data_IF_259054957638
#
_entry.id   IF_259054957638
#
_cell.length_a   1.000
_cell.length_b   1.000
_cell.length_c   1.000
_cell.angle_alpha   90.00
_cell.angle_beta   90.00
_cell.angle_gamma   90.00
#
_symmetry.space_group_name_H-M   'P 1'
#
loop_
_entity.id
_entity.type
_entity.pdbx_description
1 polymer ?
#
# COMPACT_ATOMS: atom_id res chain seq x y z
N UNK A 1 35.67 10.69 -29.22
CA UNK A 1 33.88 11.24 -29.88
C UNK A 1 32.87 10.55 -29.55
N UNK A 2 32.33 11.15 -28.22
CA UNK A 2 31.14 9.99 -27.86
C UNK A 2 30.25 11.88 -27.83
N UNK A 3 29.39 11.60 -28.82
CA UNK A 3 28.27 12.69 -29.16
C UNK A 3 27.49 12.73 -28.03
N UNK A 4 27.53 14.20 -27.03
CA UNK A 4 25.97 13.79 -26.79
C UNK A 4 24.89 14.48 -27.22
N UNK A 5 24.42 13.82 -26.82
CA UNK A 5 22.70 14.14 -27.43
C UNK A 5 22.09 14.62 -26.19
N UNK A 6 21.72 15.98 -27.03
CA UNK A 6 20.86 17.23 -25.78
C UNK A 6 19.56 16.78 -25.88
N UNK A 7 19.01 16.47 -24.85
CA UNK A 7 17.57 16.07 -24.08
C UNK A 7 16.92 17.27 -24.74
N UNK A 8 15.86 17.46 -25.49
CA UNK A 8 14.93 18.91 -25.73
C UNK A 8 14.27 19.03 -24.64
N UNK A 9 14.17 20.47 -24.20
CA UNK A 9 13.65 20.98 -22.88
C UNK A 9 12.38 20.84 -23.02
N UNK A 10 11.54 20.43 -21.42
CA UNK A 10 10.19 20.39 -21.49
C UNK A 10 9.16 20.99 -22.05
N UNK A 11 9.86 22.51 -22.63
CA UNK A 11 8.66 23.11 -23.40
C UNK A 11 8.64 22.54 -24.81
N UNK A 12 9.83 22.52 -25.56
CA UNK A 12 9.92 21.38 -26.75
C UNK A 12 9.42 20.06 -26.97
N UNK A 13 8.99 19.21 -25.69
CA UNK A 13 8.34 17.98 -25.89
C UNK A 13 6.55 17.77 -25.80
N UNK A 14 6.50 19.38 -25.22
CA UNK A 14 4.84 19.65 -25.05
C UNK A 14 4.73 20.06 -26.14
N UNK A 15 5.43 21.01 -27.38
CA UNK A 15 5.20 21.60 -28.42
C UNK A 15 4.33 20.39 -29.15
N UNK A 16 5.48 18.89 -28.86
CA UNK A 16 5.47 17.72 -30.00
C UNK A 16 4.13 16.49 -29.37
N UNK A 17 3.85 16.76 -28.16
CA UNK A 17 2.39 16.31 -27.55
C UNK A 17 1.17 16.84 -28.17
N UNK A 18 0.84 18.04 -27.93
CA UNK A 18 0.24 18.88 -28.62
C UNK A 18 0.04 18.41 -30.54
N UNK A 19 0.74 18.40 -30.94
CA UNK A 19 1.15 18.56 -32.37
C UNK A 19 0.31 17.49 -32.62
N UNK A 20 0.25 16.25 -31.71
CA UNK A 20 -0.07 14.51 -32.76
C UNK A 20 -1.69 14.55 -32.07
N UNK A 21 -2.07 14.68 -31.08
CA UNK A 21 -3.70 14.62 -30.58
C UNK A 21 -4.88 15.41 -31.58
N UNK A 22 -4.44 16.39 -32.80
CA UNK A 22 -5.30 17.18 -34.06
C UNK A 22 -4.59 16.79 -34.78
N UNK A 23 -4.18 15.62 -35.27
CA UNK A 23 -3.85 14.87 -36.61
C UNK A 23 -5.12 13.98 -36.58
N UNK A 24 -6.29 14.83 -36.99
CA UNK A 24 -7.49 13.82 -37.65
C UNK A 24 -8.32 14.86 -38.23
N UNK A 25 -8.48 14.88 -39.14
CA UNK A 25 -9.29 15.64 -39.95
C UNK A 25 -9.07 16.70 -40.85
N UNK A 26 -8.75 17.15 -41.76
CA UNK A 26 -8.13 19.01 -42.26
C UNK A 26 -8.90 19.99 -42.90
N UNK A 27 -10.36 19.84 -41.95
CA UNK A 27 -11.19 20.37 -42.75
C UNK A 27 -11.23 21.82 -41.58
N UNK A 28 -11.37 21.99 -39.98
CA UNK A 28 -11.57 22.95 -39.39
C UNK A 28 -10.46 23.88 -39.04
N UNK A 29 -10.98 25.42 -39.58
CA UNK A 29 -10.43 26.08 -39.60
C UNK A 29 -10.09 26.78 -38.10
N UNK A 30 -8.59 27.48 -37.88
CA UNK A 30 -8.11 27.46 -36.89
C UNK A 30 -8.63 29.05 -36.31
N UNK A 31 -9.86 28.37 -35.89
CA UNK A 31 -10.35 29.87 -34.85
C UNK A 31 -9.23 30.04 -33.68
N UNK A 32 -8.51 31.51 -33.71
CA UNK A 32 -8.13 32.07 -33.06
C UNK A 32 -8.20 31.22 -31.28
N UNK A 33 -7.48 30.81 -31.02
CA UNK A 33 -7.95 30.03 -29.47
C UNK A 33 -8.28 30.70 -28.72
N UNK A 34 -9.27 30.25 -27.86
CA UNK A 34 -9.73 31.25 -26.40
C UNK A 34 -9.03 30.71 -25.29
N UNK A 35 -7.71 31.44 -25.50
CA UNK A 35 -6.60 31.57 -24.68
C UNK A 35 -6.59 32.12 -23.74
N UNK A 36 -7.93 32.20 -22.84
CA UNK A 36 -8.41 32.99 -21.53
C UNK A 36 -9.17 31.65 -21.21
N UNK A 37 -9.69 30.82 -21.47
CA UNK A 37 -10.28 29.23 -21.04
C UNK A 37 -9.08 28.75 -20.71
N UNK A 38 -7.75 28.53 -20.95
CA UNK A 38 -6.46 27.88 -21.35
C UNK A 38 -5.93 28.40 -19.78
N UNK A 39 -5.79 29.89 -19.99
CA UNK A 39 -4.73 30.56 -18.77
C UNK A 39 -5.99 29.95 -17.27
N UNK A 40 -7.47 30.21 -17.28
CA UNK A 40 -7.83 29.52 -16.12
C UNK A 40 -7.51 28.43 -15.41
N UNK A 41 -7.80 27.85 -16.92
CA UNK A 41 -7.77 26.46 -16.41
C UNK A 41 -6.51 25.90 -15.27
N UNK A 42 -5.30 26.78 -16.11
CA UNK A 42 -4.04 26.41 -15.52
C UNK A 42 -3.79 27.33 -13.79
N UNK A 43 -4.68 28.03 -13.78
CA UNK A 43 -4.52 28.97 -12.63
C UNK A 43 -5.17 28.29 -11.24
N UNK A 44 -6.33 26.85 -11.75
CA UNK A 44 -7.10 26.27 -10.72
C UNK A 44 -6.14 25.53 -10.49
N UNK A 45 -5.43 24.51 -11.13
CA UNK A 45 -4.59 23.74 -10.79
C UNK A 45 -3.39 24.01 -10.32
N UNK A 46 -2.90 25.31 -10.15
CA UNK A 46 -1.72 25.93 -9.85
C UNK A 46 -1.97 25.84 -7.83
N UNK A 47 -3.56 26.00 -7.48
CA UNK A 47 -3.33 25.87 -6.24
C UNK A 47 -3.22 25.03 -6.04
N UNK A 48 -3.71 23.56 -6.62
CA UNK A 48 -3.69 22.23 -6.21
C UNK A 48 -2.19 21.82 -6.00
N UNK A 49 -1.63 22.36 -6.82
CA UNK A 49 -0.39 21.74 -7.57
C UNK A 49 1.06 22.91 -5.66
N UNK A 50 0.72 23.76 -5.54
CA UNK A 50 0.85 24.47 -4.67
C UNK A 50 0.57 24.07 -3.08
N UNK A 51 -0.39 23.49 -3.06
CA UNK A 51 -0.78 22.55 -2.08
C UNK A 51 0.00 21.26 -1.97
N UNK A 52 0.47 20.57 -3.12
CA UNK A 52 0.84 18.97 -3.18
C UNK A 52 2.73 19.54 -2.64
N UNK A 53 2.94 20.85 -3.14
CA UNK A 53 4.81 21.19 -3.06
C UNK A 53 4.60 21.94 -1.57
N UNK A 54 3.46 22.44 -1.03
CA UNK A 54 3.36 22.74 0.09
C UNK A 54 3.76 21.55 1.51
N UNK A 55 3.10 20.17 1.23
CA UNK A 55 3.26 19.03 1.83
C UNK A 55 4.45 18.35 1.22
N UNK A 56 5.38 18.99 0.71
CA UNK A 56 6.46 18.27 0.66
C UNK A 56 6.97 16.88 -0.10
N UNK A 57 6.04 16.64 -0.99
CA UNK A 57 5.46 15.70 -1.43
C UNK A 57 6.41 15.34 -2.76
N UNK A 58 7.12 14.10 -3.13
CA UNK A 58 7.67 14.09 -4.09
C UNK A 58 6.45 13.01 -5.76
N UNK A 59 5.91 14.29 -6.04
CA UNK A 59 4.99 13.57 -7.08
C UNK A 59 5.52 13.85 -8.64
N UNK A 60 6.54 13.60 -8.69
CA UNK A 60 7.20 13.46 -10.22
C UNK A 60 7.60 14.99 -11.35
N UNK A 61 7.01 15.84 -9.97
CA UNK A 61 7.15 17.07 -11.35
C UNK A 61 8.13 17.84 -10.20
N UNK A 62 8.65 18.45 -11.23
CA UNK A 62 9.95 19.73 -11.18
C UNK A 62 9.70 20.67 -10.00
N UNK A 63 8.26 21.53 -10.22
CA UNK A 63 7.38 22.42 -9.70
C UNK A 63 6.24 22.75 -9.91
N UNK A 64 5.48 23.37 -9.06
CA UNK A 64 3.90 23.71 -9.03
C UNK A 64 3.27 24.11 -10.32
N UNK A 65 4.22 24.99 -11.24
CA UNK A 65 4.06 25.25 -12.13
C UNK A 65 3.94 24.16 -13.28
N UNK A 66 4.86 23.41 -13.12
CA UNK A 66 5.27 22.24 -14.31
C UNK A 66 3.72 21.09 -14.02
N UNK A 67 3.95 20.95 -12.43
CA UNK A 67 2.41 20.05 -12.03
C UNK A 67 1.23 21.12 -12.83
N UNK A 68 0.98 22.11 -12.35
CA UNK A 68 -0.25 22.65 -12.92
C UNK A 68 -0.65 22.47 -15.30
N UNK A 69 0.45 22.68 -15.84
CA UNK A 69 0.45 22.74 -16.93
C UNK A 69 0.54 21.31 -17.30
N UNK A 70 0.83 19.91 -16.89
CA UNK A 70 0.96 18.75 -17.20
C UNK A 70 -0.93 18.34 -16.49
N UNK A 71 -1.46 18.53 -15.70
CA UNK A 71 -2.74 18.30 -15.09
C UNK A 71 -3.78 18.99 -16.25
N UNK A 72 -3.27 20.36 -16.25
CA UNK A 72 -4.13 21.25 -17.67
C UNK A 72 -4.25 20.85 -19.13
N UNK A 73 -3.21 20.12 -19.30
CA UNK A 73 -3.05 19.38 -20.65
C UNK A 73 -3.76 17.58 -20.57
N UNK A 74 -3.65 16.95 -19.20
CA UNK A 74 -4.01 15.78 -19.23
C UNK A 74 -5.75 15.89 -19.27
N UNK A 75 -6.25 17.14 -18.77
CA UNK A 75 -7.45 17.49 -18.54
C UNK A 75 -8.38 18.15 -19.75
N UNK A 76 -6.90 18.82 -20.71
CA UNK A 76 -7.72 19.35 -21.77
C UNK A 76 -7.68 18.15 -22.78
N UNK A 77 -7.03 17.31 -22.74
CA UNK A 77 -7.14 16.00 -23.41
C UNK A 77 -8.59 15.05 -23.37
N UNK A 78 -8.93 14.81 -22.05
CA UNK A 78 -9.63 14.29 -21.20
C UNK A 78 -11.49 14.68 -21.91
N UNK A 79 -11.40 16.15 -21.85
CA UNK A 79 -12.59 17.20 -21.99
C UNK A 79 -12.73 17.04 -23.61
N UNK A 80 -11.52 17.01 -24.23
CA UNK A 80 -11.36 16.87 -25.83
C UNK A 80 -12.07 15.74 -26.37
N UNK A 81 -11.79 14.62 -25.24
CA UNK A 81 -12.28 13.63 -25.57
C UNK A 81 -13.75 12.90 -25.78
N UNK A 82 -13.98 13.36 -24.65
CA UNK A 82 -15.49 14.10 -24.16
C UNK A 82 -16.51 14.65 -24.90
N UNK A 83 -15.90 15.86 -25.26
CA UNK A 83 -16.46 16.76 -26.01
C UNK A 83 -16.72 15.86 -27.80
N UNK A 84 -16.06 15.25 -28.00
CA UNK A 84 -15.77 14.67 -29.15
C UNK A 84 -16.92 13.32 -29.28
N UNK A 85 -16.93 12.61 -28.18
CA UNK A 85 -18.17 11.79 -28.20
C UNK A 85 -19.82 11.94 -27.59
N UNK A 86 -19.49 13.70 -27.62
CA UNK A 86 -20.63 14.53 -27.53
C UNK A 86 -21.28 14.04 -25.99
N UNK A 87 -20.35 13.83 -25.09
CA UNK A 87 -20.31 13.47 -23.37
C UNK A 87 -20.15 14.92 -22.90
N UNK A 88 -20.73 15.02 -21.48
CA UNK A 88 -20.59 15.81 -20.48
C UNK A 88 -19.37 15.72 -19.56
N UNK A 89 -18.29 16.64 -19.39
CA UNK A 89 -17.00 16.45 -18.75
C UNK A 89 -16.98 17.40 -17.45
N UNK A 90 -16.60 16.37 -16.27
CA UNK A 90 -16.71 16.86 -14.95
C UNK A 90 -15.56 16.95 -14.30
N UNK A 91 -14.81 18.33 -14.21
CA UNK A 91 -13.50 18.84 -13.60
C UNK A 91 -13.36 18.32 -11.95
N UNK A 92 -14.36 18.51 -11.36
CA UNK A 92 -14.33 18.36 -9.93
C UNK A 92 -14.44 16.60 -9.99
N UNK A 93 -14.56 15.72 -10.50
CA UNK A 93 -14.45 14.27 -10.61
C UNK A 93 -12.99 14.38 -10.42
N UNK A 94 -12.59 14.94 -11.23
CA UNK A 94 -11.11 14.58 -11.99
C UNK A 94 -10.48 14.93 -11.14
N UNK A 95 -10.41 15.94 -10.62
CA UNK A 95 -10.19 16.45 -9.74
C UNK A 95 -9.99 15.29 -8.25
N UNK A 96 -11.17 15.03 -7.87
CA UNK A 96 -11.87 14.51 -6.71
C UNK A 96 -10.63 13.00 -6.87
N UNK A 97 -10.69 12.48 -7.93
CA UNK A 97 -10.02 11.71 -8.19
C UNK A 97 -8.67 10.92 -8.40
N UNK A 98 -8.14 12.24 -8.64
CA UNK A 98 -6.66 12.02 -8.02
C UNK A 98 -6.21 11.98 -6.52
N UNK A 99 -5.50 11.51 -6.55
CA UNK A 99 -4.71 10.84 -5.53
C UNK A 99 -4.42 12.71 -4.58
N UNK A 100 -4.01 13.41 -5.17
CA UNK A 100 -3.31 14.62 -4.58
C UNK A 100 -4.48 15.20 -4.30
N UNK A 101 -5.77 15.38 -4.76
CA UNK A 101 -6.73 16.25 -4.36
C UNK A 101 -7.77 15.79 -2.60
N UNK A 102 -7.41 14.59 -2.63
CA UNK A 102 -7.96 13.83 -1.51
C UNK A 102 -6.58 13.56 -0.64
N UNK A 103 -5.97 13.53 -0.75
CA UNK A 103 -4.69 13.00 0.09
C UNK A 103 -4.45 14.44 0.91
N UNK A 104 -4.23 15.29 0.22
CA UNK A 104 -3.96 16.78 1.21
C UNK A 104 -2.40 16.53 1.91
N UNK A 105 -2.47 17.16 3.21
CA UNK A 105 -1.22 16.79 3.95
C UNK A 105 -1.81 16.20 5.04
N UNK A 106 -1.81 14.65 4.75
CA UNK A 106 -2.31 13.45 5.12
C UNK A 106 -1.54 11.97 4.92
N UNK A 107 -1.32 11.61 6.39
CA UNK A 107 -0.37 10.28 6.51
C UNK A 107 -1.29 8.94 5.56
N UNK A 108 -0.98 8.42 5.07
CA UNK A 108 -1.82 6.94 4.20
C UNK A 108 -2.67 6.86 5.54
N UNK A 109 -2.32 5.99 6.61
CA UNK A 109 -3.40 5.76 7.69
C UNK A 109 -4.24 7.25 7.79
N UNK A 110 -4.06 8.11 8.32
CA UNK A 110 -5.02 9.26 8.38
C UNK A 110 -6.15 9.44 7.74
N UNK A 111 -5.68 9.02 6.11
CA UNK A 111 -6.66 9.10 5.03
C UNK A 111 -7.76 8.23 5.20
N UNK A 112 -6.81 6.66 5.20
CA UNK A 112 -7.87 5.51 5.38
C UNK A 112 -8.90 5.72 6.22
N UNK A 113 -8.46 6.09 7.31
CA UNK A 113 -8.88 6.38 8.83
C UNK A 113 -10.30 7.39 8.55
N UNK A 114 -10.12 8.21 7.99
CA UNK A 114 -10.72 9.55 7.62
C UNK A 114 -11.76 8.93 6.31
N UNK A 115 -11.79 7.76 5.58
CA UNK A 115 -12.58 7.14 4.74
C UNK A 115 -13.39 6.41 5.34
N UNK A 116 -14.79 7.00 4.97
CA UNK A 116 -16.35 6.14 5.20
C UNK A 116 -16.09 5.10 4.35
N UNK A 117 -15.95 3.79 5.21
CA UNK A 117 -15.74 2.81 4.02
C UNK A 117 -17.22 2.67 3.26
N UNK A 118 -18.12 2.78 4.26
CA UNK A 118 -19.60 3.04 3.06
C UNK A 118 -19.36 4.39 2.42
N UNK A 119 -19.14 5.03 2.30
CA UNK A 119 -18.86 6.12 0.76
C UNK A 119 -18.16 5.59 -0.27
N UNK A 120 -19.08 4.69 -0.63
CA UNK A 120 -18.30 4.67 -2.79
C UNK A 120 -18.48 5.84 -3.13
N UNK A 121 -17.46 6.66 -3.62
CA UNK A 121 -17.72 7.70 -4.27
C UNK A 121 -16.78 7.75 -5.54
N UNK A 122 -17.49 6.93 -6.46
CA UNK A 122 -17.69 6.96 -8.05
C UNK A 122 -17.93 7.94 -8.72
N UNK A 123 -17.03 8.94 -9.46
CA UNK A 123 -17.62 9.59 -10.60
C UNK A 123 -16.78 9.10 -11.88
N UNK A 124 -17.25 9.82 -12.41
CA UNK A 124 -16.52 9.58 -14.49
C UNK A 124 -16.27 11.03 -14.38
N UNK A 125 -14.30 11.18 -15.43
CA UNK A 125 -13.69 12.63 -15.60
C UNK A 125 -14.64 12.55 -17.44
N UNK A 126 -15.85 11.88 -18.10
CA UNK A 126 -16.88 12.18 -19.18
C UNK A 126 -17.84 10.91 -18.95
N UNK A 127 -18.51 11.73 -18.93
CA UNK A 127 -20.31 11.05 -18.69
C UNK A 127 -21.51 11.34 -19.48
N UNK A 128 -22.49 10.02 -19.85
CA UNK A 128 -23.36 10.35 -20.83
C UNK A 128 -24.55 10.24 -20.03
N UNK A 129 -25.61 9.97 -20.58
CA UNK A 129 -26.91 9.88 -20.00
C UNK A 129 -27.21 8.26 -19.74
N UNK A 130 -26.54 7.29 -20.32
CA UNK A 130 -26.77 5.84 -20.04
C UNK A 130 -27.07 5.03 -18.73
N UNK A 131 -28.29 5.03 -18.80
CA UNK A 131 -29.02 4.34 -17.02
C UNK A 131 -28.12 3.09 -16.64
N UNK A 132 -28.46 2.68 -15.31
CA UNK A 132 -28.09 1.37 -15.09
C UNK A 132 -28.51 0.37 -15.54
N UNK A 133 -27.35 -0.64 -15.96
CA UNK A 133 -27.99 -2.06 -16.97
C UNK A 133 -28.06 -1.30 -18.69
N UNK A 134 -27.95 -0.07 -19.13
CA UNK A 134 -28.14 0.41 -20.19
C UNK A 134 -26.64 -0.48 -20.94
N UNK A 135 -26.21 -0.35 -22.35
CA UNK A 135 -25.03 -0.68 -22.98
C UNK A 135 -24.78 0.59 -23.21
N UNK A 136 -23.64 0.45 -23.19
CA UNK A 136 -22.59 1.40 -23.27
C UNK A 136 -20.61 1.13 -23.91
N UNK A 137 -20.26 2.66 -23.83
CA UNK A 137 -19.26 2.46 -24.66
C UNK A 137 -17.99 3.20 -24.04
N UNK A 138 -16.67 2.60 -23.81
CA UNK A 138 -15.70 3.23 -22.86
C UNK A 138 -15.23 3.53 -24.17
N UNK A 139 -14.63 4.94 -23.30
CA UNK A 139 -13.63 5.88 -24.81
C UNK A 139 -12.14 5.98 -23.95
N UNK A 140 -12.39 5.46 -23.09
CA UNK A 140 -10.70 5.33 -22.41
C UNK A 140 -10.98 6.75 -21.06
N UNK A 141 -9.81 6.47 -20.21
CA UNK A 141 -9.34 7.61 -19.50
C UNK A 141 -10.28 7.90 -18.31
N UNK A 142 -11.55 6.79 -17.89
CA UNK A 142 -12.30 7.18 -16.68
C UNK A 142 -13.61 8.12 -18.01
N UNK A 143 -13.63 8.05 -18.99
CA UNK A 143 -14.86 8.34 -19.61
C UNK A 143 -15.94 7.29 -20.50
N UNK A 144 -16.94 7.59 -20.34
CA UNK A 144 -17.95 6.83 -20.92
C UNK A 144 -19.71 7.34 -21.43
N UNK A 145 -20.57 6.58 -21.99
CA UNK A 145 -21.79 7.16 -22.67
C UNK A 145 -22.91 7.15 -21.14
N UNK A 146 -22.44 6.15 -19.71
CA UNK A 146 -23.15 6.16 -18.63
C UNK A 146 -23.37 7.49 -18.20
N UNK A 147 -24.18 7.46 -17.36
CA UNK A 147 -24.89 8.57 -16.50
C UNK A 147 -23.44 8.45 -15.43
N UNK A 148 -23.67 10.20 -14.33
CA UNK A 148 -22.46 10.25 -13.48
C UNK A 148 -22.61 9.48 -12.40
N UNK A 149 -21.66 8.80 -12.03
CA UNK A 149 -21.74 7.81 -10.50
C UNK A 149 -21.57 6.62 -11.15
N UNK A 150 -21.90 6.00 -12.62
CA UNK A 150 -22.13 4.91 -13.03
C UNK A 150 -20.81 4.16 -13.55
N UNK A 151 -20.28 2.83 -14.19
CA UNK A 151 -18.89 2.79 -14.79
C UNK A 151 -19.40 2.01 -15.66
N UNK A 152 -18.91 2.34 -17.30
CA UNK A 152 -18.88 1.23 -17.80
C UNK A 152 -18.20 -0.01 -18.12
N UNK A 153 -18.64 -1.11 -17.75
CA UNK A 153 -18.14 -2.44 -17.64
C UNK A 153 -18.19 -3.85 -18.86
N UNK A 154 -16.79 -4.28 -19.33
CA UNK A 154 -17.49 -5.36 -20.16
C UNK A 154 -17.00 -5.32 -21.10
N UNK A 155 -16.10 -6.55 -21.73
CA UNK A 155 -15.46 -6.21 -23.09
C UNK A 155 -16.29 -6.50 -24.93
N UNK A 156 -17.36 -7.52 -24.40
CA UNK A 156 -18.16 -7.90 -25.53
C UNK A 156 -19.45 -6.88 -25.90
N UNK A 157 -20.57 -6.61 -24.30
CA UNK A 157 -21.47 -6.50 -24.13
C UNK A 157 -21.16 -5.28 -23.05
N UNK A 158 -20.41 -4.73 -22.99
CA UNK A 158 -20.40 -3.21 -22.12
C UNK A 158 -21.56 -2.51 -21.60
N UNK A 159 -21.47 -2.70 -20.13
CA UNK A 159 -23.17 -2.27 -19.82
C UNK A 159 -22.64 -1.12 -18.45
N UNK A 160 -23.22 0.11 -18.18
CA UNK A 160 -23.46 0.83 -17.09
C UNK A 160 -23.79 -0.07 -15.66
N UNK A 161 -22.88 0.01 -15.05
CA UNK A 161 -23.07 -0.80 -13.42
C UNK A 161 -22.64 0.58 -12.34
N UNK A 162 -23.42 0.44 -11.62
CA UNK A 162 -23.45 1.24 -9.98
C UNK A 162 -21.96 0.16 -9.37
N UNK A 163 -20.85 1.03 -9.24
CA UNK A 163 -19.61 0.48 -8.85
C UNK A 163 -19.89 0.39 -6.85
N UNK A 164 -20.80 1.37 -7.02
CA UNK A 164 -21.13 1.17 -5.40
C UNK A 164 -22.44 0.60 -4.86
N UNK A 165 -23.15 -0.05 -6.05
CA UNK A 165 -23.97 -1.04 -5.10
C UNK A 165 -23.18 -2.11 -4.83
N UNK A 166 -23.49 -2.88 -3.78
CA UNK A 166 -22.69 -3.96 -3.23
C UNK A 166 -22.91 -5.50 -4.45
N UNK A 167 -22.15 -5.50 -4.91
CA UNK A 167 -22.08 -7.05 -6.17
C UNK A 167 -22.42 -8.03 -4.78
N UNK A 168 -23.91 -8.75 -5.60
CA UNK A 168 -24.56 -9.89 -4.50
C UNK A 168 -23.28 -11.12 -5.31
N UNK A 169 -23.54 -11.78 -4.43
CA UNK A 169 -23.15 -13.89 -4.50
C UNK A 169 -23.34 -14.28 -5.84
N UNK A 170 -22.48 -13.98 -6.62
CA UNK A 170 -22.24 -14.74 -8.07
C UNK A 170 -22.06 -13.55 -9.13
N UNK A 171 -22.26 -12.40 -8.17
CA UNK A 171 -21.97 -11.10 -9.79
C UNK A 171 -20.64 -10.64 -9.42
N UNK A 172 -19.43 -10.08 -10.42
CA UNK A 172 -18.32 -9.75 -10.77
C UNK A 172 -17.92 -9.05 -9.48
N UNK A 173 -16.82 -9.06 -9.24
CA UNK A 173 -16.35 -7.87 -8.00
C UNK A 173 -14.86 -7.68 -8.53
N UNK A 174 -14.71 -7.34 -10.12
CA UNK A 174 -13.95 -6.40 -10.63
C UNK A 174 -13.83 -5.12 -10.63
N UNK A 175 -15.19 -4.90 -10.83
CA UNK A 175 -15.03 -3.20 -11.00
C UNK A 175 -16.29 -2.49 -10.03
N UNK A 176 -16.95 -3.36 -8.92
CA UNK A 176 -17.58 -3.37 -7.78
C UNK A 176 -17.37 -3.36 -6.70
N UNK A 177 -17.99 -2.85 -5.44
CA UNK A 177 -17.53 -3.68 -4.28
C UNK A 177 -18.41 -4.80 -3.64
N UNK A 178 -18.04 -5.83 -3.09
CA UNK A 178 -18.50 -7.00 -2.79
C UNK A 178 -19.45 -6.44 -1.74
N UNK A 179 -21.04 -6.80 -1.96
CA UNK A 179 -21.95 -6.49 -0.28
C UNK A 179 -21.42 -6.87 0.54
N UNK A 180 -22.13 -6.18 1.64
CA UNK A 180 -21.33 -6.13 3.23
C UNK A 180 -21.46 -7.92 3.13
N UNK A 181 -20.45 -8.61 3.88
CA UNK A 181 -20.29 -9.69 4.30
C UNK A 181 -19.95 -10.82 3.10
N UNK A 182 -19.65 -10.03 1.99
CA UNK A 182 -19.26 -10.58 0.92
C UNK A 182 -17.46 -10.87 0.74
N UNK A 183 -16.76 -11.10 0.10
CA UNK A 183 -15.37 -11.40 -0.28
C UNK A 183 -15.36 -11.51 -1.98
N UNK A 184 -14.61 -11.28 -2.55
CA UNK A 184 -13.90 -11.20 -3.78
C UNK A 184 -12.71 -12.10 -4.41
N UNK A 185 -13.49 -12.78 -4.85
CA UNK A 185 -12.87 -14.13 -5.02
C UNK A 185 -12.12 -13.96 -6.34
N UNK A 186 -10.84 -14.05 -6.18
CA UNK A 186 -9.77 -13.12 -7.33
C UNK A 186 -9.72 -14.32 -8.45
N UNK A 187 -10.11 -16.01 -8.14
CA UNK A 187 -9.75 -16.46 -9.61
C UNK A 187 -11.09 -16.38 -10.43
N UNK A 188 -12.13 -16.36 -9.73
CA UNK A 188 -13.34 -16.39 -10.64
C UNK A 188 -13.82 -14.75 -11.00
N UNK A 189 -13.40 -14.00 -10.18
CA UNK A 189 -13.68 -12.32 -10.01
C UNK A 189 -15.13 -12.28 -9.64
N UNK A 190 -15.66 -13.13 -9.39
CA UNK A 190 -16.90 -13.16 -8.15
C UNK A 190 -17.07 -13.10 -7.20
N UNK A 191 -18.25 -11.70 -6.43
CA UNK A 191 -18.55 -12.02 -4.88
C UNK A 191 -19.12 -13.77 -3.93
N UNK A 192 -18.26 -13.92 -3.53
CA UNK A 192 -18.68 -15.24 -2.41
C UNK A 192 -18.67 -14.78 -1.35
N UNK A 193 -19.87 -15.39 -0.76
CA UNK A 193 -19.90 -15.40 0.96
C UNK A 193 -18.49 -16.32 1.34
N UNK A 194 -17.60 -15.81 2.54
CA UNK A 194 -16.92 -16.14 3.44
C UNK A 194 -17.05 -17.56 3.71
N UNK A 195 -15.95 -18.76 3.63
CA UNK A 195 -16.51 -19.88 3.90
C UNK A 195 -16.69 -20.24 5.41
N UNK A 196 -18.04 -20.74 5.52
CA UNK A 196 -18.17 -21.12 7.25
C UNK A 196 -17.25 -22.66 7.80
N UNK A 197 -17.83 -22.97 9.02
CA UNK A 197 -16.85 -24.23 9.68
C UNK A 197 -17.21 -25.27 8.58
N UNK A 198 -16.00 -26.19 8.06
CA UNK A 198 -16.66 -27.39 7.81
C UNK A 198 -16.62 -26.93 5.79
N UNK A 199 -16.98 -26.00 5.47
CA UNK A 199 -17.13 -25.04 4.14
C UNK A 199 -15.56 -25.25 3.46
N UNK A 200 -15.41 -24.91 2.39
CA UNK A 200 -14.22 -24.55 1.50
C UNK A 200 -13.78 -23.14 1.65
N UNK A 201 -12.68 -23.04 1.72
CA UNK A 201 -12.29 -21.29 2.22
C UNK A 201 -12.86 -20.93 0.76
N UNK A 202 -13.04 -19.51 0.77
CA UNK A 202 -13.44 -18.79 -0.33
C UNK A 202 -12.49 -17.88 -0.98
N UNK A 203 -12.44 -17.50 -2.09
CA UNK A 203 -11.88 -16.64 -2.80
C UNK A 203 -10.28 -16.58 -2.84
N UNK A 204 -9.89 -17.33 -3.29
CA UNK A 204 -8.60 -17.98 -3.43
C UNK A 204 -7.59 -17.70 -2.18
N UNK A 205 -7.50 -16.44 -1.83
CA UNK A 205 -7.09 -15.64 -0.30
C UNK A 205 -7.43 -16.54 1.06
N UNK A 206 -8.02 -18.16 0.71
CA UNK A 206 -8.04 -18.45 2.29
C UNK A 206 -9.15 -17.94 3.13
N UNK A 207 -10.02 -17.22 2.63
CA UNK A 207 -10.75 -16.46 3.51
C UNK A 207 -12.10 -17.07 4.18
N UNK A 208 -12.48 -17.36 5.52
CA UNK A 208 -13.41 -17.66 6.41
C UNK A 208 -14.27 -16.54 6.61
N UNK A 209 -15.51 -17.40 7.63
CA UNK A 209 -16.30 -16.00 8.42
C UNK A 209 -15.06 -16.00 9.61
N UNK A 210 -15.24 -14.81 10.14
CA UNK A 210 -14.81 -14.20 11.14
C UNK A 210 -14.19 -15.72 12.00
N UNK A 211 -13.05 -15.16 13.08
CA UNK A 211 -12.52 -16.54 13.89
C UNK A 211 -12.12 -18.05 13.44
N UNK A 212 -12.86 -17.88 12.08
CA UNK A 212 -12.15 -19.22 11.41
C UNK A 212 -10.82 -19.09 10.58
N UNK A 213 -9.95 -20.02 10.36
CA UNK A 213 -8.60 -20.16 9.45
C UNK A 213 -9.03 -20.96 8.71
N UNK A 214 -8.68 -21.13 7.46
CA UNK A 214 -8.74 -21.63 6.08
C UNK A 214 -7.26 -22.92 6.54
N UNK A 215 -7.67 -24.16 6.71
CA UNK A 215 -6.69 -25.06 7.43
C UNK A 215 -6.79 -26.19 5.75
N UNK A 216 -5.94 -26.06 4.68
CA UNK A 216 -5.55 -26.51 3.52
C UNK A 216 -5.61 -28.11 3.52
N UNK A 217 -5.45 -28.71 4.61
CA UNK A 217 -5.59 -30.32 4.80
C UNK A 217 -7.04 -31.13 4.05
N UNK A 218 -6.84 -31.88 3.29
CA UNK A 218 -8.11 -32.45 3.07
C UNK A 218 -9.07 -31.71 1.98
N UNK A 219 -8.36 -30.27 1.29
CA UNK A 219 -9.31 -30.08 0.22
C UNK A 219 -9.58 -28.23 0.82
N UNK A 220 -8.51 -27.56 1.91
CA UNK A 220 -8.65 -25.76 2.10
C UNK A 220 -10.11 -25.73 2.62
N UNK A 221 -10.51 -26.50 4.14
CA UNK A 221 -11.80 -26.17 4.60
C UNK A 221 -11.62 -25.08 5.83
N UNK A 222 -12.50 -24.36 5.41
CA UNK A 222 -12.59 -23.26 6.81
C UNK A 222 -12.79 -23.91 8.07
N UNK A 223 -12.10 -23.84 9.39
CA UNK A 223 -12.25 -24.60 10.62
C UNK A 223 -11.79 -23.56 11.43
N UNK A 224 -12.64 -23.53 12.85
CA UNK A 224 -12.19 -23.01 14.38
C UNK A 224 -10.66 -23.07 14.56
N UNK A 225 -9.82 -22.43 15.10
CA UNK A 225 -8.41 -22.78 15.80
C UNK A 225 -8.26 -23.72 16.51
N UNK A 226 -7.18 -24.29 16.28
CA UNK A 226 -7.37 -25.68 17.17
C UNK A 226 -7.30 -25.12 18.51
N UNK A 227 -8.11 -25.74 19.41
CA UNK A 227 -8.15 -25.64 20.72
C UNK A 227 -7.18 -26.52 21.54
N UNK A 228 -6.72 -26.72 23.26
CA UNK A 228 -6.05 -27.58 24.00
C UNK A 228 -6.20 -28.77 23.41
N UNK A 229 -5.11 -29.47 23.50
CA UNK A 229 -5.04 -30.32 22.98
C UNK A 229 -5.39 -31.82 21.74
N UNK A 230 -5.64 -30.50 20.67
CA UNK A 230 -6.15 -30.49 18.98
C UNK A 230 -5.02 -30.61 18.65
N UNK A 231 -5.00 -31.06 17.31
CA UNK A 231 -4.21 -31.35 16.61
C UNK A 231 -3.72 -29.82 15.64
N UNK A 232 -2.26 -29.83 15.42
CA UNK A 232 -2.38 -28.41 15.03
C UNK A 232 -0.92 -28.27 14.11
N UNK A 233 -0.83 -29.22 13.35
CA UNK A 233 -0.01 -29.61 11.77
C UNK A 233 -0.51 -28.79 10.91
N UNK A 234 -1.68 -28.29 10.66
CA UNK A 234 -2.13 -27.51 9.77
C UNK A 234 -3.25 -26.35 10.15
N UNK A 235 -3.40 -26.80 11.33
CA UNK A 235 -4.50 -25.91 11.75
C UNK A 235 -3.77 -24.98 12.87
N UNK A 236 -3.68 -22.98 12.81
CA UNK A 236 -3.16 -22.72 14.25
C UNK A 236 -4.18 -22.77 14.95
N UNK A 237 -3.18 -22.84 16.10
CA UNK A 237 -3.76 -22.86 17.74
C UNK A 237 -4.25 -21.61 17.97
N UNK A 238 -5.82 -21.90 18.73
CA UNK A 238 -6.23 -20.81 19.37
C UNK A 238 -5.58 -19.47 20.21
N UNK A 239 -5.61 -18.64 20.40
CA UNK A 239 -4.62 -17.51 21.18
C UNK A 239 -4.46 -18.03 22.32
N UNK A 240 -3.13 -17.79 22.72
CA UNK A 240 -2.81 -18.25 24.08
C UNK A 240 -1.86 -19.79 23.47
N UNK A 241 -2.20 -20.54 22.56
CA UNK A 241 -1.55 -21.38 22.71
C UNK A 241 -0.61 -21.72 21.87
N UNK A 242 0.33 -22.37 21.59
CA UNK A 242 1.43 -22.98 21.18
C UNK A 242 1.36 -24.73 20.76
N UNK A 243 1.50 -24.71 19.14
CA UNK A 243 1.94 -26.15 18.73
C UNK A 243 3.01 -27.06 19.39
N UNK A 244 2.73 -27.84 19.98
CA UNK A 244 4.05 -28.47 20.71
C UNK A 244 4.30 -29.41 19.57
N UNK A 245 5.36 -29.40 18.73
CA UNK A 245 5.84 -29.59 17.74
C UNK A 245 6.31 -31.46 17.72
N UNK A 246 5.98 -32.23 18.93
CA UNK A 246 6.80 -33.19 18.70
C UNK A 246 5.76 -34.00 19.67
N UNK A 247 4.20 -33.69 19.95
CA UNK A 247 3.02 -34.02 19.90
C UNK A 247 1.89 -33.90 18.26
N UNK A 248 2.48 -32.62 17.82
CA UNK A 248 1.66 -32.06 16.90
C UNK A 248 0.34 -31.72 17.63
N UNK A 249 0.06 -31.57 18.70
CA UNK A 249 -0.83 -30.69 19.53
C UNK A 249 -0.84 -29.35 20.39
N UNK A 250 -2.11 -28.86 19.97
CA UNK A 250 -2.15 -27.33 21.04
C UNK A 250 -1.66 -27.71 22.31
N UNK A 251 -0.84 -26.88 23.20
CA UNK A 251 -0.82 -26.70 24.55
C UNK A 251 -0.62 -25.73 24.65
N UNK A 252 -0.35 -25.11 26.03
CA UNK A 252 -0.39 -24.33 26.74
C UNK A 252 1.44 -23.65 26.64
N UNK A 253 1.50 -22.41 26.12
CA UNK A 253 2.95 -22.36 25.86
C UNK A 253 4.17 -22.55 26.68
N UNK A 254 5.54 -22.72 27.21
CA UNK A 254 5.94 -23.46 28.21
C UNK A 254 7.03 -22.07 28.95
N UNK A 255 6.60 -22.28 30.18
CA UNK A 255 6.57 -21.26 31.21
C UNK A 255 7.82 -21.46 31.59
N UNK A 256 8.18 -20.14 32.52
CA UNK A 256 10.14 -20.08 33.01
C UNK A 256 10.40 -21.38 33.71
N UNK A 257 11.69 -22.00 33.10
CA UNK A 257 12.07 -23.14 33.70
C UNK A 257 11.34 -24.50 33.10
N UNK A 258 10.71 -24.69 32.16
CA UNK A 258 9.93 -26.01 31.69
C UNK A 258 10.69 -25.49 30.27
N UNK A 259 10.98 -27.39 29.40
CA UNK A 259 11.31 -27.04 28.34
C UNK A 259 10.76 -26.73 27.23
N UNK A 260 11.49 -25.91 26.67
CA UNK A 260 11.15 -25.00 24.91
C UNK A 260 11.24 -26.12 24.03
N UNK A 261 12.46 -27.39 24.46
CA UNK A 261 12.46 -28.40 23.03
C UNK A 261 12.05 -29.09 22.05
N UNK A 262 9.90 -28.81 22.59
CA UNK A 262 9.13 -29.59 21.61
C UNK A 262 7.96 -28.33 21.70
N UNK A 263 7.99 -26.96 22.17
CA UNK A 263 6.74 -25.73 22.10
C UNK A 263 7.37 -24.85 22.56
N UNK A 264 6.91 -23.79 21.75
CA UNK A 264 7.14 -22.35 21.95
C UNK A 264 7.11 -21.45 23.40
N UNK A 265 8.54 -21.20 23.79
CA UNK A 265 7.80 -20.57 25.38
C UNK A 265 7.20 -19.40 25.30
N UNK A 266 6.09 -19.14 26.26
CA UNK A 266 4.96 -18.00 26.98
C UNK A 266 5.77 -16.41 26.00
N UNK A 267 4.99 -15.56 26.09
CA UNK A 267 5.26 -14.28 25.55
C UNK A 267 6.11 -14.06 26.71
N UNK A 268 7.20 -13.05 26.26
CA UNK A 268 8.56 -12.61 26.91
C UNK A 268 9.14 -13.27 27.49
N UNK A 269 9.14 -15.17 27.38
CA UNK A 269 10.70 -15.76 27.10
C UNK A 269 11.17 -16.36 25.99
N UNK A 270 12.35 -16.86 26.55
CA UNK A 270 13.20 -17.52 25.26
C UNK A 270 13.42 -18.55 25.69
N UNK A 271 14.21 -19.50 24.56
CA UNK A 271 14.44 -20.25 24.59
C UNK A 271 15.93 -20.79 24.96
N UNK A 272 16.33 -21.58 26.32
CA UNK A 272 18.19 -20.85 26.79
C UNK A 272 18.61 -22.69 25.83
N UNK A 273 20.07 -22.35 26.19
CA UNK A 273 21.02 -23.76 25.61
C UNK A 273 20.68 -24.89 26.22
N UNK A 274 20.63 -24.74 27.22
CA UNK A 274 20.18 -26.10 27.97
C UNK A 274 18.00 -26.65 27.82
N UNK A 275 17.98 -26.15 26.75
CA UNK A 275 16.31 -25.78 26.54
C UNK A 275 14.86 -25.56 27.58
N UNK A 276 15.29 -24.92 28.17
CA UNK A 276 14.68 -24.39 28.91
C UNK A 276 13.74 -22.46 28.88
N UNK A 277 12.82 -22.73 28.91
CA UNK A 277 12.09 -21.28 28.78
C UNK A 277 12.96 -20.29 29.97
N UNK A 278 13.38 -19.49 29.87
CA UNK A 278 14.14 -18.37 30.92
C UNK A 278 13.37 -17.01 30.29
N UNK A 279 13.44 -15.89 31.18
CA UNK A 279 12.91 -14.65 30.90
C UNK A 279 14.98 -14.03 29.96
N UNK A 280 14.80 -13.31 29.66
CA UNK A 280 16.10 -12.50 28.96
C UNK A 280 17.02 -12.33 30.36
N UNK A 281 18.18 -12.08 29.76
CA UNK A 281 18.96 -12.27 31.29
C UNK A 281 18.98 -10.54 31.24
N UNK A 282 19.36 -10.34 32.85
CA UNK A 282 19.97 -8.59 33.07
C UNK A 282 20.77 -8.12 33.49
N UNK A 283 21.56 -7.17 33.71
CA UNK A 283 22.32 -6.27 33.48
C UNK A 283 23.77 -7.48 34.29
N UNK A 284 24.33 -7.78 33.69
CA UNK A 284 25.53 -8.82 34.41
C UNK A 284 25.34 -10.31 34.30
N UNK A 285 23.88 -10.95 33.31
CA UNK A 285 23.51 -12.07 34.04
C UNK A 285 24.11 -12.46 32.28
N UNK A 286 24.17 -13.85 32.30
CA UNK A 286 24.35 -14.42 31.23
C UNK A 286 22.86 -14.45 30.46
N UNK A 287 23.55 -14.31 28.62
CA UNK A 287 22.28 -14.14 28.01
C UNK A 287 21.18 -15.51 27.70
N UNK A 288 20.37 -14.92 27.40
CA UNK A 288 19.50 -16.18 26.88
C UNK A 288 18.88 -16.11 25.47
N UNK A 289 19.63 -17.35 25.12
CA UNK A 289 19.64 -17.77 23.43
C UNK A 289 19.87 -16.15 22.31
N UNK A 290 20.69 -15.59 22.98
CA UNK A 290 21.35 -14.21 22.82
C UNK A 290 20.51 -12.83 23.20
N UNK A 291 19.53 -13.16 23.78
CA UNK A 291 18.61 -11.93 24.23
C UNK A 291 18.58 -11.78 25.40
N UNK A 292 18.55 -10.30 26.20
CA UNK A 292 18.85 -9.16 26.74
C UNK A 292 17.84 -8.56 27.14
N UNK A 293 17.46 -8.27 28.60
CA UNK A 293 16.20 -7.36 29.24
C UNK A 293 16.26 -6.37 28.35
N UNK A 294 14.94 -5.61 27.79
CA UNK A 294 15.06 -3.90 27.69
C UNK A 294 16.10 -3.00 27.57
N UNK A 295 16.88 -2.73 27.08
CA UNK A 295 17.89 -1.56 27.11
C UNK A 295 19.23 -2.43 27.24
N UNK A 296 19.52 -3.61 26.53
CA UNK A 296 21.01 -4.08 26.98
C UNK A 296 21.25 -4.77 25.57
N UNK A 297 22.72 -5.51 25.80
CA UNK A 297 23.09 -6.37 24.08
C UNK A 297 23.68 -7.40 25.26
N UNK A 298 23.74 -8.71 24.17
CA UNK A 298 24.55 -9.90 24.55
C UNK A 298 26.06 -9.69 24.30
N UNK A 299 27.04 -9.53 24.83
CA UNK A 299 27.91 -9.53 24.36
C UNK A 299 28.34 -10.82 24.26
N UNK A 300 28.60 -11.50 22.96
CA UNK A 300 28.79 -12.74 22.89
C UNK A 300 30.34 -13.26 23.16
N UNK A 301 31.48 -12.66 23.11
CA UNK A 301 32.75 -12.68 23.63
C UNK A 301 32.60 -13.50 25.11
N UNK A 302 31.81 -12.51 26.09
CA UNK A 302 31.38 -12.83 27.28
C UNK A 302 30.22 -13.49 27.84
N UNK A 303 29.72 -14.08 27.41
CA UNK A 303 28.14 -14.43 26.92
C UNK A 303 27.49 -13.61 28.17
N UNK A 304 27.75 -12.29 28.42
CA UNK A 304 26.79 -11.25 29.20
C UNK A 304 26.30 -10.15 28.94
N UNK A 305 24.63 -10.39 29.75
CA UNK A 305 24.24 -8.85 28.94
C UNK A 305 24.59 -7.32 29.97
N UNK A 306 25.01 -6.42 28.68
CA UNK A 306 25.77 -5.75 29.48
C UNK A 306 24.52 -4.09 28.66
N UNK A 307 24.68 -2.85 29.27
CA UNK A 307 24.77 -1.85 28.47
C UNK A 307 24.74 -2.16 26.42
N UNK A 308 23.60 -1.49 25.79
CA UNK A 308 23.70 -1.26 24.56
C UNK A 308 25.20 -0.75 24.33
N UNK A 309 25.85 -1.08 23.03
CA UNK A 309 27.61 -0.09 23.16
C UNK A 309 27.21 1.13 22.17
N UNK A 310 27.97 1.82 22.68
CA UNK A 310 28.07 3.07 22.05
C UNK A 310 28.33 3.34 20.94
N UNK A 311 29.01 4.49 20.07
CA UNK A 311 29.10 5.04 18.63
C UNK A 311 31.00 4.77 19.03
N UNK A 312 31.04 3.87 18.08
CA UNK A 312 32.44 3.32 17.57
C UNK A 312 32.80 2.19 18.33
N UNK A 313 32.34 1.50 19.47
CA UNK A 313 32.43 0.46 20.13
C UNK A 313 31.68 -0.78 19.15
N UNK A 314 32.87 -1.75 19.92
CA UNK A 314 32.28 -3.11 19.23
C UNK A 314 30.75 -3.51 19.45
N UNK A 315 30.07 -4.27 18.19
CA UNK A 315 28.81 -4.98 18.09
C UNK A 315 28.51 -6.01 17.15
N UNK A 316 27.78 -6.53 18.02
CA UNK A 316 27.82 -7.98 16.94
C UNK A 316 26.16 -7.82 16.38
N UNK A 317 24.92 -7.38 16.92
CA UNK A 317 23.72 -7.25 16.25
C UNK A 317 22.80 -6.01 17.07
N UNK A 318 23.01 -5.40 17.88
CA UNK A 318 22.56 -4.24 18.21
C UNK A 318 23.54 -3.02 19.43
N UNK A 319 23.48 -2.18 18.93
CA UNK A 319 23.81 -0.63 19.39
C UNK A 319 22.88 -0.11 20.09
N UNK A 320 22.84 1.31 20.98
CA UNK A 320 22.46 1.98 21.59
C UNK A 320 21.77 2.66 20.59
N UNK A 321 20.36 3.59 21.02
CA UNK A 321 19.76 4.33 19.91
C UNK A 321 20.56 5.03 19.15
N UNK A 322 19.63 5.56 17.87
CA UNK A 322 20.22 6.09 16.81
C UNK A 322 21.65 5.56 16.11
N UNK A 323 21.75 4.24 16.55
CA UNK A 323 23.04 3.53 15.91
C UNK A 323 22.65 2.18 15.36
N UNK A 324 24.06 1.93 14.21
CA UNK A 324 23.72 0.18 13.72
C UNK A 324 24.80 -0.51 13.87
N UNK A 325 24.37 -1.71 14.01
CA UNK A 325 26.07 -2.34 14.03
C UNK A 325 26.46 -2.61 12.49
N UNK A 326 27.81 -1.62 12.13
CA UNK A 326 28.40 -1.93 10.92
C UNK A 326 28.76 -3.10 10.62
N UNK A 327 28.35 -4.19 10.14
CA UNK A 327 28.83 -5.21 9.83
C UNK A 327 30.30 -5.76 9.00
N UNK A 328 30.34 -4.51 8.16
CA UNK A 328 31.78 -4.76 7.79
C UNK A 328 32.84 -4.34 8.86
N UNK A 329 32.33 -3.49 9.31
CA UNK A 329 33.53 -3.31 10.59
C UNK A 329 33.48 -3.47 11.74
N UNK A 330 32.45 -4.29 12.41
CA UNK A 330 32.02 -4.84 13.42
C UNK A 330 31.59 -4.03 14.74
N UNK A 331 31.52 -2.27 14.35
CA UNK A 331 31.29 -1.37 15.02
C UNK A 331 30.03 -0.78 15.05
N UNK A 332 29.11 0.37 16.23
CA UNK A 332 28.26 0.71 16.08
C UNK A 332 28.63 2.10 15.28
N UNK A 333 27.76 2.31 14.35
CA UNK A 333 28.12 3.43 13.33
C UNK A 333 26.77 4.46 13.30
N UNK A 334 27.09 5.71 13.46
CA UNK A 334 25.64 6.47 13.96
C UNK A 334 24.59 6.21 12.32
N UNK A 335 23.38 6.01 12.42
CA UNK A 335 22.18 5.83 11.09
C UNK A 335 22.35 6.83 10.03
N UNK A 336 22.15 7.15 9.34
CA UNK A 336 22.18 8.00 8.20
C UNK A 336 21.02 8.95 8.61
N UNK A 337 21.90 10.24 8.96
CA UNK A 337 20.34 11.47 8.98
C UNK A 337 19.96 11.81 7.79
N UNK A 338 19.57 12.96 7.67
CA UNK A 338 18.28 13.74 6.63
C UNK A 338 19.14 13.88 5.77
N UNK A 339 19.00 13.22 4.12
CA UNK A 339 19.94 13.52 2.77
C UNK A 339 21.13 12.66 2.60
N UNK A 340 21.35 11.75 3.67
CA UNK A 340 21.99 11.11 3.66
C UNK A 340 21.35 9.23 2.91
N UNK A 341 22.08 8.96 2.04
CA UNK A 341 21.53 7.27 1.57
C UNK A 341 21.37 6.45 2.58
N UNK A 342 20.25 5.75 2.42
CA UNK A 342 20.23 4.84 3.70
C UNK A 342 21.14 3.17 3.28
N UNK A 343 21.18 2.91 5.06
CA UNK A 343 22.46 1.89 5.03
C UNK A 343 21.23 0.61 5.22
N UNK A 344 20.92 -0.50 4.76
CA UNK A 344 20.40 -1.50 4.52
C UNK A 344 18.92 -1.12 4.87
N UNK A 345 18.06 -0.01 4.07
CA UNK A 345 16.82 0.31 4.18
C UNK A 345 16.71 1.56 5.68
N UNK A 346 17.89 1.49 6.40
CA UNK A 346 17.70 2.19 7.89
C UNK A 346 18.42 3.08 7.83
N UNK A 347 17.59 4.18 8.65
CA UNK A 347 17.80 5.56 8.79
C UNK A 347 18.05 6.02 9.92
N UNK A 348 18.67 7.27 10.91
CA UNK A 348 18.05 7.86 12.28
C UNK A 348 16.70 7.68 12.27
N UNK A 349 16.46 7.75 13.65
CA UNK A 349 15.13 7.51 14.40
C UNK A 349 14.55 8.77 14.05
N UNK A 350 12.85 9.05 13.75
CA UNK A 350 12.11 9.55 12.84
C UNK A 350 11.89 9.65 11.64
N UNK A 351 13.29 8.51 10.56
CA UNK A 351 13.72 8.76 9.45
C UNK A 351 12.90 7.48 8.53
N UNK A 352 13.19 7.63 7.60
CA UNK A 352 12.20 6.51 6.68
C UNK A 352 12.82 6.39 5.43
N UNK A 353 13.81 5.07 4.43
CA UNK A 353 14.32 5.05 3.66
C UNK A 353 13.52 5.11 1.70
N UNK A 354 13.67 5.96 1.18
CA UNK A 354 13.43 6.45 0.31
C UNK A 354 13.63 6.33 -1.21
N UNK A 355 13.33 5.41 -2.13
CA UNK A 355 13.72 5.34 -3.45
C UNK A 355 14.94 4.70 -3.98
N UNK A 356 15.61 5.02 -4.96
CA UNK A 356 16.95 3.77 -5.33
C UNK A 356 17.67 5.13 -6.46
N UNK A 357 18.71 5.29 -5.57
CA UNK A 357 19.45 4.74 -4.28
C UNK A 357 18.61 5.35 -2.93
N UNK A 358 18.00 4.51 -2.40
CA UNK A 358 17.47 5.13 -1.51
C UNK A 358 18.03 6.22 -0.19
N UNK A 359 17.44 7.39 -0.07
CA UNK A 359 17.66 8.38 1.13
C UNK A 359 16.61 8.58 2.24
N UNK A 360 17.75 9.08 3.48
CA UNK A 360 17.02 8.91 4.62
C UNK A 360 16.62 10.09 4.90
N UNK A 361 15.02 10.35 4.60
CA UNK A 361 13.94 11.51 4.91
C UNK A 361 13.25 11.84 5.90
N UNK A 362 12.73 12.37 6.59
CA UNK A 362 11.77 12.29 7.96
C UNK A 362 10.62 11.12 7.19
N UNK A 363 10.19 10.34 8.16
CA UNK A 363 9.29 9.37 7.87
C UNK A 363 8.13 10.75 7.89
N UNK A 364 7.48 10.38 6.48
CA UNK A 364 6.57 12.04 6.14
C UNK A 364 5.43 11.63 7.55
N UNK A 365 5.66 11.97 8.32
CA UNK A 365 4.35 12.99 8.28
C UNK A 365 3.76 13.35 7.10
N UNK A 366 2.68 12.87 6.68
CA UNK A 366 2.25 12.62 5.24
C UNK A 366 2.94 12.52 4.52
N UNK A 367 3.30 11.00 4.46
CA UNK A 367 3.19 10.47 3.22
C UNK A 367 2.49 10.86 1.73
N UNK A 368 2.16 11.72 1.09
CA UNK A 368 1.44 11.66 -0.27
C UNK A 368 1.76 10.30 -0.74
N UNK A 369 0.92 9.55 -1.19
CA UNK A 369 1.51 8.49 -1.69
C UNK A 369 1.37 9.23 -3.34
N UNK A 370 2.69 8.73 -3.86
CA UNK A 370 2.79 8.89 -5.71
C UNK A 370 2.13 7.72 -5.90
N UNK A 371 1.81 7.56 -6.75
CA UNK A 371 0.44 6.31 -7.77
C UNK A 371 1.19 5.46 -8.18
#
# INVERSE_FOLDING_TARGET
MMTSIARPGPKALLTLLLAAACAGDDGATSGTGDTAGEELLVAEFESECEGLFSCECDVGYTDAAICAEILAVEWAGIHGSAAAAGLESDLACYKATRPFATYACQTFDEYYEGLDPAACSYCQHGYGTGALGDACTPYGDGISDCAQGLRCVGDLAPTCIDPCAGAGVGESCEFARSADGLVCDIWDMACVAPGKDGEPCAGGLLLCEEGLTCVLEGGALCRPPAGLGEPCEFVPCQEGLACELGAGLCAEPAGAGESCAQIECAVGLFCDLDQLCAPPGGDGEPCVAGQCAEGLACDLNVELCGPLPGLGEPCFDACADDLWCDFETGECVALPGEGEPCLFFMCSADLVCFGDPGICAPELAEVCIAP
#
